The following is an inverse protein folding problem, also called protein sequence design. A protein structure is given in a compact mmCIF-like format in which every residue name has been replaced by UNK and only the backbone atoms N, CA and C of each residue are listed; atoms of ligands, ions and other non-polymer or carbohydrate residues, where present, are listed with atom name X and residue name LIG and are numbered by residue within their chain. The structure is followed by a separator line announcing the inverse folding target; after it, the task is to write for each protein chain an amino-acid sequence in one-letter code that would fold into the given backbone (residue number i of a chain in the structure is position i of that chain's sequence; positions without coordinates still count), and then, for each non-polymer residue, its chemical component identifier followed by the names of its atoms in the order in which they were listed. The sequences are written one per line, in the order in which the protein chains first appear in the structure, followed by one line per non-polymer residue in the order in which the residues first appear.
data_IF_598037155590
#
_entry.id   IF_598037155590
#
_cell.length_a   1.000
_cell.length_b   1.000
_cell.length_c   1.000
_cell.angle_alpha   90.00
_cell.angle_beta   90.00
_cell.angle_gamma   90.00
#
_symmetry.space_group_name_H-M   'P 1'
#
loop_
_entity.id
_entity.type
_entity.pdbx_description
1 polymer ?
#
# COMPACT_ATOMS: atom_id res chain seq x y z
N UNK A 1 6.40 -9.71 -21.49
CA UNK A 1 5.32 -9.65 -20.19
C UNK A 1 3.96 -10.56 -20.58
N UNK A 2 3.66 -11.16 -21.36
CA UNK A 2 2.62 -11.62 -21.49
C UNK A 2 2.42 -13.09 -21.22
N UNK A 3 3.94 -13.75 -20.38
CA UNK A 3 3.34 -15.05 -20.41
C UNK A 3 3.08 -14.84 -18.24
N UNK A 4 3.65 -13.67 -18.00
CA UNK A 4 3.22 -13.56 -16.42
C UNK A 4 1.92 -12.94 -15.59
N UNK A 5 1.00 -13.07 -17.00
CA UNK A 5 -0.52 -12.56 -16.81
C UNK A 5 -1.31 -13.68 -16.68
N UNK A 6 -1.13 -14.55 -15.62
CA UNK A 6 -1.32 -16.23 -15.35
C UNK A 6 -2.30 -15.62 -14.64
N UNK A 7 -3.40 -16.33 -13.34
CA UNK A 7 -4.54 -16.14 -12.79
C UNK A 7 -3.02 -16.54 -11.53
N UNK A 8 -3.82 -15.81 -10.37
CA UNK A 8 -2.70 -15.81 -9.05
C UNK A 8 -1.28 -14.89 -8.98
N UNK A 9 -1.35 -14.46 -10.33
CA UNK A 9 -0.12 -13.18 -10.18
C UNK A 9 -0.56 -11.87 -9.89
N UNK A 10 -0.05 -11.27 -8.88
CA UNK A 10 -0.54 -9.94 -8.53
C UNK A 10 0.77 -8.80 -9.27
N UNK A 11 0.27 -8.11 -9.95
CA UNK A 11 0.98 -6.46 -10.58
C UNK A 11 0.57 -5.85 -9.37
N UNK A 12 2.17 -5.31 -9.03
CA UNK A 12 2.55 -3.89 -7.93
C UNK A 12 2.86 -2.79 -9.10
N UNK A 13 2.14 -2.24 -9.56
CA UNK A 13 2.21 -0.92 -10.03
C UNK A 13 1.94 0.43 -9.41
N UNK A 14 2.79 1.11 -10.29
CA UNK A 14 3.07 2.34 -9.23
C UNK A 14 2.96 3.22 -8.11
N UNK A 15 3.12 4.52 -7.07
CA UNK A 15 3.18 4.86 -6.00
C UNK A 15 2.30 5.73 -5.32
N UNK A 16 1.92 5.87 -4.65
CA UNK A 16 0.57 6.94 -4.15
C UNK A 16 2.12 7.63 -3.83
N UNK A 17 1.50 9.15 -4.18
CA UNK A 17 2.09 10.46 -3.60
C UNK A 17 2.06 10.40 -2.44
N UNK A 18 2.91 11.20 -1.90
CA UNK A 18 2.96 11.48 -0.43
C UNK A 18 2.37 13.03 -0.32
N UNK A 19 1.38 13.00 0.58
CA UNK A 19 0.93 14.50 1.21
C UNK A 19 1.68 15.07 1.66
N UNK A 20 2.09 16.18 1.06
CA UNK A 20 3.08 17.17 1.99
C UNK A 20 2.76 17.24 3.23
N UNK A 21 3.88 17.44 4.08
CA UNK A 21 3.83 17.77 5.01
C UNK A 21 3.26 16.71 6.22
N UNK A 22 2.43 15.62 5.76
CA UNK A 22 2.29 14.25 6.61
C UNK A 22 3.42 13.16 7.31
N UNK A 23 3.36 13.01 8.19
CA UNK A 23 4.10 12.67 8.64
C UNK A 23 4.60 11.03 8.22
N UNK A 24 5.59 10.74 7.18
CA UNK A 24 5.67 9.42 6.64
C UNK A 24 6.42 8.38 7.78
N UNK A 25 6.55 8.55 9.21
CA UNK A 25 7.43 7.64 9.90
C UNK A 25 5.96 7.41 10.99
N UNK A 26 5.06 7.91 10.86
CA UNK A 26 3.59 7.69 11.54
C UNK A 26 3.61 5.91 11.89
N UNK A 27 3.16 5.53 13.04
CA UNK A 27 2.82 4.07 13.30
C UNK A 27 1.77 3.56 12.65
N UNK A 28 0.79 4.06 12.50
CA UNK A 28 -0.50 3.88 11.63
C UNK A 28 -0.26 4.55 10.04
N UNK A 29 -1.14 4.14 9.13
CA UNK A 29 -1.37 4.34 7.42
C UNK A 29 -2.68 4.08 6.95
N UNK A 30 -3.24 4.89 6.59
CA UNK A 30 -4.57 4.71 6.01
C UNK A 30 -4.23 5.64 4.44
N UNK A 31 -4.35 4.49 3.01
CA UNK A 31 -4.97 5.05 2.13
C UNK A 31 -6.41 4.57 1.60
N UNK A 32 -6.70 5.62 0.84
CA UNK A 32 -8.08 5.46 -0.02
C UNK A 32 -7.74 5.36 -1.20
N UNK A 33 -8.68 4.71 -2.21
CA UNK A 33 -8.70 4.83 -3.88
C UNK A 33 -9.92 4.71 -3.94
N UNK A 34 -10.44 5.88 -4.76
CA UNK A 34 -11.79 6.39 -5.24
C UNK A 34 -11.67 5.95 -6.53
N UNK A 35 -12.18 5.12 -7.44
CA UNK A 35 -12.47 4.54 -8.69
C UNK A 35 -13.07 5.99 -9.56
N UNK A 36 -13.09 5.90 -11.12
CA UNK A 36 -14.07 6.96 -11.55
C UNK A 36 -15.23 6.60 -11.69
N UNK A 37 -15.76 5.66 -10.78
CA UNK A 37 -17.19 5.27 -10.88
C UNK A 37 -17.73 5.90 -9.37
N UNK A 38 -16.74 6.45 -8.61
CA UNK A 38 -17.27 7.02 -7.26
C UNK A 38 -17.14 5.27 -5.97
N UNK A 39 -16.46 4.45 -6.21
CA UNK A 39 -16.46 3.30 -5.87
C UNK A 39 -14.82 3.14 -4.69
N UNK A 40 -15.33 3.09 -3.08
CA UNK A 40 -13.92 3.55 -2.23
C UNK A 40 -13.82 2.44 -2.05
N UNK A 41 -12.06 2.04 -1.89
CA UNK A 41 -11.44 0.89 -1.27
C UNK A 41 -10.39 1.29 -0.37
N UNK A 42 -10.75 1.27 0.96
CA UNK A 42 -9.73 2.20 1.96
C UNK A 42 -9.14 0.69 2.84
N UNK A 43 -7.93 0.82 2.97
CA UNK A 43 -6.71 -0.17 3.86
C UNK A 43 -6.38 1.03 4.77
N UNK A 44 -6.17 0.13 5.97
CA UNK A 44 -5.71 0.79 7.34
C UNK A 44 -4.37 -0.13 7.59
N UNK A 45 -3.33 0.20 7.89
CA UNK A 45 -2.60 -0.85 8.53
C UNK A 45 -1.75 -0.29 10.20
N UNK A 46 -1.35 -0.59 10.75
CA UNK A 46 -0.51 -0.17 12.38
C UNK A 46 0.88 -0.44 11.74
N UNK A 47 1.89 0.24 12.20
CA UNK A 47 3.34 0.05 12.26
C UNK A 47 3.57 -0.99 13.26
N UNK A 48 4.05 -2.25 13.48
CA UNK A 48 4.76 -2.87 14.97
C UNK A 48 6.08 -2.94 14.54
N UNK A 49 7.11 -2.72 15.81
CA UNK A 49 8.53 -2.61 15.13
C UNK A 49 8.51 -4.17 15.69
N UNK A 50 9.04 -5.16 14.86
CA UNK A 50 9.22 -6.42 14.92
C UNK A 50 10.42 -6.82 16.19
N UNK A 51 10.47 -7.98 16.48
CA UNK A 51 12.04 -8.04 17.50
C UNK A 51 13.56 -8.33 16.56
N UNK A 52 14.33 -7.90 16.90
CA UNK A 52 15.78 -7.97 16.28
C UNK A 52 15.57 -9.18 14.98
N UNK A 53 15.90 -8.98 13.98
CA UNK A 53 15.65 -10.74 13.33
C UNK A 53 15.93 -11.01 13.38
N UNK A 54 17.64 -11.50 13.75
CA UNK A 54 18.91 -12.08 13.77
C UNK A 54 19.69 -11.90 14.92
N UNK A 55 20.78 -12.30 15.90
CA UNK A 55 21.79 -11.87 16.21
C UNK A 55 23.10 -12.25 15.16
#
# INVERSE_FOLDING_TARGET
MGSLLRPGTVLLSGTIPMIAGVDQYADAWRVELTDPRGLTSRILYSVERLAAAWE
#
